data_IF_525096998342
#
_entry.id   IF_525096998342
#
_cell.length_a   1.000
_cell.length_b   1.000
_cell.length_c   1.000
_cell.angle_alpha   90.00
_cell.angle_beta   90.00
_cell.angle_gamma   90.00
#
_symmetry.space_group_name_H-M   'P 1'
#
loop_
_entity.id
_entity.type
_entity.pdbx_description
1 polymer ?
#
# COMPACT_ATOMS: atom_id res chain seq x y z
N UNK A 1 1.61 -2.05 -3.46
CA UNK A 1 1.76 -3.05 -3.59
C UNK A 1 1.23 -4.67 -4.38
N UNK A 2 2.29 -5.30 -5.44
CA UNK A 2 1.48 -5.77 -6.48
C UNK A 2 0.69 -7.27 -5.55
N UNK A 3 -0.20 -7.60 -5.42
CA UNK A 3 -0.67 -8.96 -5.37
C UNK A 3 -0.80 -9.91 -6.39
N UNK A 4 0.15 -10.22 -6.61
CA UNK A 4 0.05 -11.24 -8.43
C UNK A 4 -0.39 -12.51 -8.05
N UNK A 5 -1.53 -12.92 -7.50
CA UNK A 5 -1.98 -13.74 -7.24
C UNK A 5 -1.85 -14.72 -8.15
N UNK A 6 -1.59 -14.83 -9.59
CA UNK A 6 -1.99 -15.29 -11.00
C UNK A 6 -0.09 -16.04 -10.93
N UNK A 7 0.36 -15.24 -10.44
CA UNK A 7 1.90 -16.59 -9.75
C UNK A 7 1.94 -17.41 -9.89
N UNK A 8 0.91 -17.83 -8.51
CA UNK A 8 0.72 -19.22 -7.82
C UNK A 8 -0.11 -20.12 -8.95
N UNK A 9 -0.93 -19.83 -10.02
CA UNK A 9 -1.18 -20.69 -11.43
C UNK A 9 -0.21 -21.18 -12.27
N UNK A 10 0.31 -20.01 -12.93
CA UNK A 10 1.08 -19.96 -13.88
C UNK A 10 2.96 -20.38 -13.72
N UNK A 11 3.45 -19.74 -12.79
CA UNK A 11 4.72 -19.35 -12.33
C UNK A 11 5.35 -20.16 -11.54
N UNK A 12 5.04 -20.35 -10.27
CA UNK A 12 4.73 -20.79 -9.10
C UNK A 12 3.49 -21.78 -8.31
N UNK A 13 3.38 -22.71 -9.38
CA UNK A 13 1.81 -23.78 -9.01
C UNK A 13 1.94 -24.08 -7.55
N UNK A 14 0.72 -23.44 -6.91
CA UNK A 14 1.11 -23.86 -5.50
C UNK A 14 0.12 -25.57 -5.12
N UNK A 15 1.09 -25.95 -4.36
CA UNK A 15 1.43 -27.56 -4.27
C UNK A 15 0.24 -27.98 -3.40
N UNK A 16 -0.12 -26.84 -2.81
CA UNK A 16 -0.98 -26.94 -1.14
C UNK A 16 -2.73 -26.28 -1.87
N UNK A 17 -3.61 -26.85 -0.88
CA UNK A 17 -4.96 -26.03 -1.01
C UNK A 17 -4.71 -24.71 -0.18
N UNK A 18 -5.22 -23.19 -1.19
CA UNK A 18 -4.43 -22.24 -0.40
C UNK A 18 -5.63 -21.62 -0.61
N UNK A 19 -6.02 -20.17 0.20
CA UNK A 19 -6.94 -19.32 -0.53
C UNK A 19 -6.17 -18.21 0.34
N UNK A 20 -6.71 -16.54 0.48
CA UNK A 20 -6.73 -15.46 0.89
C UNK A 20 -7.89 -14.93 1.55
N UNK A 21 -7.71 -14.51 2.93
CA UNK A 21 -8.11 -13.82 3.72
C UNK A 21 -8.04 -12.70 3.76
N UNK A 22 -8.98 -11.71 4.26
CA UNK A 22 -8.21 -10.28 5.32
C UNK A 22 -7.92 -10.71 6.45
N UNK A 23 -7.39 -9.31 6.94
CA UNK A 23 -6.78 -9.76 8.08
C UNK A 23 -7.83 -9.69 9.28
N UNK A 24 -7.90 -10.72 10.31
CA UNK A 24 -8.79 -10.63 10.88
C UNK A 24 -8.76 -9.54 12.24
N UNK A 25 -10.28 -8.44 12.46
CA UNK A 25 -10.42 -8.04 13.79
C UNK A 25 -9.99 -8.43 15.14
N UNK A 26 -9.74 -7.85 16.16
CA UNK A 26 -9.81 -8.54 17.25
C UNK A 26 -10.74 -9.12 18.09
N UNK A 27 -12.07 -7.89 18.20
CA UNK A 27 -13.03 -7.80 18.55
C UNK A 27 -14.52 -8.35 17.85
N UNK A 28 -14.32 -8.40 16.28
CA UNK A 28 -14.87 -8.49 15.71
C UNK A 28 -15.66 -7.43 15.06
N UNK A 29 -14.93 -6.61 15.27
CA UNK A 29 -15.31 -4.90 14.84
C UNK A 29 -14.29 -4.53 14.25
N UNK A 30 -13.91 -3.80 13.37
CA UNK A 30 -13.25 -3.38 11.94
C UNK A 30 -13.24 -1.64 12.72
N UNK A 31 -11.93 -1.52 13.09
CA UNK A 31 -11.89 -0.48 13.95
C UNK A 31 -10.40 0.60 12.59
N UNK A 32 -10.98 0.86 11.44
CA UNK A 32 -10.11 1.33 10.71
C UNK A 32 -10.07 1.17 9.56
N UNK A 33 -8.80 1.06 8.36
CA UNK A 33 -9.07 0.85 7.07
C UNK A 33 -7.78 0.17 7.28
N UNK A 34 -7.70 -0.89 6.66
CA UNK A 34 -6.64 -1.92 6.07
C UNK A 34 -5.74 -0.83 5.31
N UNK A 35 -4.52 -0.78 4.88
CA UNK A 35 -3.85 0.20 4.49
C UNK A 35 -3.42 -0.67 2.65
N UNK A 36 -3.58 -0.08 1.81
CA UNK A 36 -3.30 -0.43 0.17
C UNK A 36 -2.33 0.88 -0.28
N UNK A 37 -1.45 0.41 -0.61
CA UNK A 37 -0.68 1.64 -1.38
C UNK A 37 -0.89 1.43 -2.53
N UNK A 38 -1.68 2.71 -3.20
CA UNK A 38 -2.33 3.15 -4.49
C UNK A 38 -1.54 3.98 -4.99
N UNK A 39 -1.76 3.78 -6.50
CA UNK A 39 -1.01 4.91 -7.71
C UNK A 39 0.55 4.82 -7.66
N UNK A 40 1.17 3.91 -7.47
CA UNK A 40 2.84 3.61 -8.12
C UNK A 40 3.13 2.19 -8.52
N UNK A 41 2.75 2.49 -9.67
CA UNK A 41 3.42 1.33 -10.94
C UNK A 41 4.64 1.67 -11.10
N UNK A 42 4.13 2.75 -12.97
CA UNK A 42 5.26 3.02 -13.40
C UNK A 42 5.40 5.15 -13.26
N UNK A 43 6.76 5.16 -13.25
CA UNK A 43 6.93 6.77 -13.14
C UNK A 43 7.89 6.78 -13.84
N UNK A 44 8.27 8.19 -14.73
CA UNK A 44 8.89 8.50 -15.46
C UNK A 44 10.09 9.32 -14.65
N UNK A 45 11.32 9.09 -15.04
CA UNK A 45 12.79 9.39 -14.60
C UNK A 45 12.74 10.76 -15.14
N UNK A 46 12.63 11.42 -14.04
CA UNK A 46 13.15 12.90 -14.63
C UNK A 46 14.66 13.32 -15.67
N UNK A 47 14.94 12.63 -15.19
CA UNK A 47 16.61 12.43 -16.35
C UNK A 47 16.48 12.18 -17.84
N UNK A 48 15.02 11.33 -17.94
CA UNK A 48 15.67 10.87 -19.26
C UNK A 48 15.87 11.58 -20.55
N UNK A 49 15.92 11.30 -21.41
CA UNK A 49 16.30 11.82 -22.96
C UNK A 49 15.14 11.72 -23.67
N UNK A 50 14.50 10.83 -23.21
CA UNK A 50 13.90 9.74 -24.71
C UNK A 50 11.88 10.16 -23.68
N UNK A 51 11.96 11.53 -23.90
CA UNK A 51 10.70 12.38 -23.13
C UNK A 51 9.37 11.34 -24.05
N UNK A 52 9.53 11.60 -25.17
CA UNK A 52 7.98 11.52 -25.80
C UNK A 52 7.88 9.62 -25.90
N UNK A 53 9.26 8.85 -25.89
CA UNK A 53 9.32 7.19 -25.90
C UNK A 53 8.38 6.59 -24.38
N UNK A 54 8.81 7.31 -23.32
CA UNK A 54 8.56 6.94 -22.57
C UNK A 54 7.07 7.73 -22.10
N UNK A 55 6.68 8.68 -22.59
CA UNK A 55 5.32 9.11 -21.71
C UNK A 55 4.31 8.02 -23.26
N UNK A 56 4.88 7.93 -24.54
CA UNK A 56 4.14 6.65 -25.38
C UNK A 56 3.47 5.32 -24.68
N UNK A 57 4.91 5.25 -24.04
CA UNK A 57 4.24 3.82 -23.05
C UNK A 57 4.01 3.80 -21.82
N UNK A 58 4.07 5.27 -21.19
CA UNK A 58 2.99 5.24 -20.06
C UNK A 58 1.96 5.46 -20.74
N UNK A 59 1.54 5.80 -21.74
CA UNK A 59 0.13 5.56 -22.20
C UNK A 59 -0.39 4.73 -22.10
N UNK A 60 0.31 4.19 -23.43
CA UNK A 60 0.39 2.05 -23.31
C UNK A 60 -0.08 1.87 -21.91
N UNK A 61 0.82 1.71 -21.00
CA UNK A 61 1.00 0.41 -19.33
C UNK A 61 -0.51 1.11 -18.99
N UNK A 62 -0.98 2.39 -19.04
CA UNK A 62 -1.94 3.22 -17.92
C UNK A 62 -3.42 3.10 -18.70
N UNK A 63 -3.33 2.52 -19.73
CA UNK A 63 -4.83 2.42 -20.41
C UNK A 63 -5.57 1.30 -19.82
N UNK A 64 -7.04 1.70 -19.93
CA UNK A 64 -8.05 1.15 -19.45
C UNK A 64 -8.00 -0.64 -19.72
N UNK A 65 -7.90 -0.75 -21.18
CA UNK A 65 -7.42 -2.01 -21.78
C UNK A 65 -6.95 -2.78 -21.63
N UNK A 66 -5.16 -2.01 -21.41
CA UNK A 66 -4.35 -3.15 -20.92
C UNK A 66 -4.48 -3.41 -18.99
N UNK A 67 -4.95 -2.08 -18.17
CA UNK A 67 -5.14 -2.34 -17.38
C UNK A 67 -6.06 -3.75 -16.94
N UNK A 68 -7.59 -3.77 -17.45
CA UNK A 68 -8.38 -4.57 -17.57
C UNK A 68 -7.93 -5.88 -17.77
N UNK A 69 -7.02 -6.00 -18.51
CA UNK A 69 -6.44 -7.41 -19.04
C UNK A 69 -5.21 -8.00 -18.09
N UNK A 70 -5.08 -6.82 -17.75
CA UNK A 70 -3.58 -7.07 -16.44
C UNK A 70 -4.45 -7.59 -15.37
N UNK A 71 -5.50 -7.09 -15.00
CA UNK A 71 -6.51 -7.54 -13.86
C UNK A 71 -6.73 -8.84 -13.80
N UNK A 72 -7.68 -8.79 -15.30
CA UNK A 72 -8.33 -10.18 -15.37
C UNK A 72 -7.78 -11.69 -15.30
N UNK A 73 -6.12 -11.49 -15.77
CA UNK A 73 -5.01 -12.44 -15.76
C UNK A 73 -4.69 -12.52 -14.10
N UNK A 74 -5.44 -11.83 -13.29
CA UNK A 74 -4.51 -12.08 -11.97
C UNK A 74 -2.84 -11.58 -11.60
N UNK A 75 -2.31 -10.96 -12.73
CA UNK A 75 -1.37 -9.98 -12.62
C UNK A 75 -1.05 -8.64 -11.73
N UNK A 76 -2.47 -7.92 -11.30
CA UNK A 76 -2.58 -7.00 -10.34
C UNK A 76 -4.23 -6.80 -10.37
N UNK A 77 -4.31 -5.59 -9.05
CA UNK A 77 -5.81 -4.81 -8.95
C UNK A 77 -5.50 -3.90 -9.34
N UNK A 78 -6.69 -3.45 -10.02
CA UNK A 78 -6.46 -1.96 -10.47
C UNK A 78 -7.58 -1.29 -9.38
N UNK A 79 -7.23 -0.09 -9.10
CA UNK A 79 -8.03 0.76 -8.17
C UNK A 79 -8.48 1.70 -9.11
N UNK A 80 -8.72 2.36 -9.96
CA UNK A 80 -9.04 2.86 -10.83
C UNK A 80 -10.53 2.83 -11.59
N UNK A 81 -11.60 3.31 -10.98
CA UNK A 81 -12.48 3.07 -10.99
C UNK A 81 -13.20 2.05 -12.66
N UNK A 82 -12.96 2.89 -13.61
CA UNK A 82 -13.06 2.78 -14.49
C UNK A 82 -12.59 1.10 -15.37
N UNK A 83 -11.96 1.07 -14.54
CA UNK A 83 -10.92 -0.55 -14.36
C UNK A 83 -11.48 -1.71 -13.73
N UNK A 84 -11.50 -1.23 -12.32
CA UNK A 84 -11.90 -1.93 -11.03
C UNK A 84 -13.34 -2.48 -11.53
N UNK A 85 -14.26 -1.54 -12.37
CA UNK A 85 -15.99 -1.68 -11.98
C UNK A 85 -15.85 -2.55 -13.22
N UNK A 86 -15.06 -2.62 -14.11
CA UNK A 86 -15.40 -2.91 -15.66
C UNK A 86 -14.76 -4.27 -15.73
N UNK A 87 -13.36 -4.86 -15.26
CA UNK A 87 -12.43 -5.55 -15.21
C UNK A 87 -13.29 -7.11 -14.49
N UNK A 88 -13.57 -8.31 -15.09
CA UNK A 88 -13.92 -9.65 -14.12
C UNK A 88 -12.63 -9.71 -13.57
N UNK A 89 -13.63 -10.31 -12.64
CA UNK A 89 -12.77 -11.17 -11.19
C UNK A 89 -11.88 -11.97 -12.23
N UNK A 90 -10.27 -12.53 -11.55
CA UNK A 90 -9.54 -13.10 -12.21
C UNK A 90 -9.93 -15.20 -11.64
N UNK A 91 -9.73 -15.56 -12.98
CA UNK A 91 -9.71 -17.44 -12.75
C UNK A 91 -8.56 -17.43 -11.84
N UNK A 92 -8.51 -17.21 -10.90
CA UNK A 92 -7.37 -17.56 -9.90
C UNK A 92 -7.85 -18.01 -8.63
N UNK A 93 -7.09 -19.02 -8.30
CA UNK A 93 -7.70 -19.63 -6.92
C UNK A 93 -7.59 -18.63 -5.69
N UNK A 94 -8.34 -18.43 -4.54
CA UNK A 94 -8.47 -17.84 -3.68
C UNK A 94 -8.21 -15.95 -3.73
N UNK A 95 -8.82 -16.17 -5.30
CA UNK A 95 -8.51 -14.57 -5.68
C UNK A 95 -9.46 -13.56 -5.01
N UNK A 96 -10.57 -13.77 -4.12
CA UNK A 96 -11.75 -13.30 -3.32
C UNK A 96 -11.24 -12.41 -2.29
N UNK A 97 -10.15 -13.19 -2.11
CA UNK A 97 -9.49 -12.49 -0.92
C UNK A 97 -8.24 -11.82 -0.61
N UNK A 98 -8.13 -11.28 -2.26
CA UNK A 98 -7.00 -10.25 -2.32
C UNK A 98 -7.72 -9.21 -2.83
N UNK A 99 -9.07 -8.94 -3.62
CA UNK A 99 -9.60 -8.20 -3.53
C UNK A 99 -10.20 -7.47 -2.91
N UNK A 100 -10.05 -5.86 -2.98
CA UNK A 100 -10.18 -4.78 -2.27
C UNK A 100 -11.96 -4.72 -1.73
N UNK A 101 -12.17 -4.79 -0.30
CA UNK A 101 -13.27 -4.74 0.35
C UNK A 101 -13.69 -3.63 0.95
N UNK A 102 -14.54 -3.36 1.66
CA UNK A 102 -14.95 -2.17 2.36
C UNK A 102 -14.00 -1.55 3.68
N UNK A 103 -13.59 -2.41 4.07
CA UNK A 103 -12.41 -2.54 4.72
C UNK A 103 -10.75 -1.87 4.91
N UNK A 104 -10.89 -1.91 3.54
CA UNK A 104 -9.70 -1.59 2.83
C UNK A 104 -9.73 0.06 2.20
N UNK A 105 -8.56 0.82 2.49
CA UNK A 105 -8.76 2.33 2.13
C UNK A 105 -7.17 2.88 1.91
N UNK A 106 -6.94 3.53 0.80
CA UNK A 106 -5.65 4.29 0.85
C UNK A 106 -5.49 5.60 1.98
N UNK A 107 -4.48 5.27 2.54
CA UNK A 107 -3.69 5.73 3.73
C UNK A 107 -3.08 7.45 3.30
N UNK A 108 -3.36 8.04 3.61
CA UNK A 108 -2.54 9.54 3.36
C UNK A 108 -1.00 9.18 3.28
N UNK A 109 -0.11 10.16 2.29
CA UNK A 109 1.05 10.08 2.59
C UNK A 109 1.64 10.55 3.48
N UNK A 110 2.07 10.10 4.55
CA UNK A 110 2.64 10.93 5.96
C UNK A 110 3.58 11.83 5.18
N UNK A 111 4.20 13.43 6.19
CA UNK A 111 5.13 13.60 6.17
C UNK A 111 6.34 12.96 6.71
N UNK A 112 7.60 13.30 5.71
CA UNK A 112 9.26 12.82 6.80
C UNK A 112 9.70 13.59 7.59
N UNK A 113 9.14 13.10 8.62
CA UNK A 113 10.06 14.74 9.52
C UNK A 113 11.34 14.19 10.44
N UNK A 114 12.15 14.66 10.44
CA UNK A 114 13.56 14.26 11.07
C UNK A 114 13.23 13.37 12.45
N UNK A 115 12.86 12.99 13.44
CA UNK A 115 12.57 12.09 14.47
C UNK A 115 14.15 11.59 15.05
N UNK A 116 14.51 12.27 16.60
CA UNK A 116 15.67 12.21 17.13
C UNK A 116 15.30 10.64 17.99
N UNK A 117 16.47 9.99 18.22
CA UNK A 117 16.39 8.52 18.96
C UNK A 117 15.25 7.46 17.96
N UNK A 118 15.17 6.50 19.01
CA UNK A 118 14.58 5.61 18.14
C UNK A 118 13.08 5.65 17.69
N UNK A 119 12.94 5.12 15.65
CA UNK A 119 12.23 5.06 15.39
C UNK A 119 11.06 4.70 15.93
N UNK A 120 9.34 4.79 15.59
CA UNK A 120 8.20 3.57 15.32
C UNK A 120 8.78 2.66 15.66
N UNK A 121 9.11 2.37 13.96
CA UNK A 121 9.64 0.49 14.17
C UNK A 121 10.43 -0.35 15.00
N UNK A 122 11.38 0.37 15.00
CA UNK A 122 12.26 -0.17 16.30
C UNK A 122 11.28 -0.05 17.47
N UNK A 123 10.62 0.72 17.66
CA UNK A 123 10.12 0.83 19.05
C UNK A 123 9.57 -0.23 19.36
N UNK A 124 8.43 -0.70 18.30
CA UNK A 124 7.59 -1.45 18.26
C UNK A 124 7.90 -2.94 18.13
N UNK A 125 9.24 -2.97 17.13
CA UNK A 125 10.05 -4.48 17.02
C UNK A 125 10.96 -4.51 18.68
N UNK A 126 11.07 -3.39 19.29
CA UNK A 126 11.49 -4.14 20.55
C UNK A 126 10.58 -4.10 21.48
N UNK A 127 9.36 -3.63 21.05
CA UNK A 127 7.97 -4.51 22.40
C UNK A 127 7.59 -5.46 21.67
N UNK A 128 7.23 -5.97 20.56
CA UNK A 128 7.27 -7.73 20.27
C UNK A 128 7.89 -8.08 20.95
N UNK A 129 9.71 -8.20 20.64
CA UNK A 129 10.37 -9.04 21.31
C UNK A 129 10.08 -9.30 23.26
N UNK A 130 10.87 -8.27 23.68
CA UNK A 130 10.62 -7.73 25.25
C UNK A 130 9.88 -7.21 25.63
N UNK A 131 8.49 -7.07 25.75
CA UNK A 131 6.90 -6.59 26.27
C UNK A 131 7.34 -4.80 26.80
N UNK A 132 6.15 -4.85 28.10
CA UNK A 132 6.49 -3.96 28.54
C UNK A 132 5.18 -2.79 28.18
N UNK A 133 5.45 -1.45 28.79
CA UNK A 133 4.68 -0.26 28.99
C UNK A 133 4.10 -0.23 27.52
N UNK A 134 3.11 -0.86 26.64
CA UNK A 134 3.22 -0.42 24.84
C UNK A 134 2.25 1.26 25.12
N UNK A 135 1.51 1.44 25.91
CA UNK A 135 0.49 3.45 25.83
C UNK A 135 1.92 4.48 26.35
N UNK A 136 2.70 3.80 27.15
CA UNK A 136 3.89 4.88 27.37
C UNK A 136 5.03 4.98 26.01
N UNK A 137 5.37 3.77 25.69
CA UNK A 137 5.93 3.46 24.33
C UNK A 137 5.48 4.41 23.03
N UNK A 138 4.01 4.35 22.80
CA UNK A 138 2.96 5.13 22.10
C UNK A 138 2.90 6.80 22.38
N UNK A 139 3.09 7.34 23.99
CA UNK A 139 2.72 8.27 23.81
C UNK A 139 4.01 9.07 23.82
N UNK A 140 5.21 8.37 24.05
CA UNK A 140 6.59 9.01 23.75
C UNK A 140 6.70 9.13 22.14
N UNK A 141 6.31 8.15 21.39
CA UNK A 141 6.65 8.25 19.89
C UNK A 141 5.51 9.79 19.36
N UNK A 142 4.65 9.78 19.95
CA UNK A 142 3.44 10.42 19.65
C UNK A 142 4.27 12.40 19.92
N UNK A 143 4.51 12.35 21.32
CA UNK A 143 5.32 13.60 21.44
C UNK A 143 6.26 13.79 20.46
N UNK A 144 7.27 12.97 20.17
CA UNK A 144 8.68 13.14 19.25
C UNK A 144 8.00 13.54 17.75
N UNK A 145 7.29 12.68 17.47
CA UNK A 145 7.09 12.62 16.30
C UNK A 145 6.14 14.23 15.42
N UNK A 146 4.81 14.71 16.64
CA UNK A 146 4.78 15.83 16.85
C UNK A 146 5.24 16.77 16.58
N UNK A 147 6.68 16.87 17.49
CA UNK A 147 7.51 18.13 17.84
C UNK A 147 8.47 18.29 16.55
N UNK A 148 8.74 16.76 16.05
CA UNK A 148 9.54 16.90 14.78
C UNK A 148 9.06 17.98 13.83
N UNK A 149 7.08 17.59 13.63
CA UNK A 149 6.22 17.50 12.60
C UNK A 149 6.27 19.18 12.62
N UNK A 150 6.44 20.12 13.84
CA UNK A 150 6.02 21.20 14.59
C UNK A 150 7.26 21.76 13.91
N UNK A 151 8.09 21.49 14.31
CA UNK A 151 9.51 21.97 13.66
C UNK A 151 9.61 22.06 12.03
N UNK A 152 9.48 20.98 11.41
CA UNK A 152 9.60 21.26 10.06
C UNK A 152 8.54 21.84 9.48
N UNK A 153 7.53 22.15 9.90
CA UNK A 153 6.58 23.48 9.78
C UNK A 153 7.11 24.69 9.85
N UNK A 154 7.43 25.07 11.00
CA UNK A 154 8.22 25.86 11.17
C UNK A 154 9.00 26.76 10.22
N UNK A 155 10.26 25.62 10.34
CA UNK A 155 11.27 25.72 9.48
C UNK A 155 10.67 26.12 7.68
N UNK A 156 9.46 25.35 7.53
CA UNK A 156 9.11 25.75 6.60
C UNK A 156 9.77 24.58 5.25
N UNK A 157 10.10 23.41 6.02
CA UNK A 157 10.20 22.39 5.01
C UNK A 157 9.19 20.89 5.22
N UNK A 158 8.11 21.08 5.56
CA UNK A 158 6.89 20.34 5.25
C UNK A 158 5.91 21.62 5.47
N UNK A 159 4.87 21.24 4.00
CA UNK A 159 3.35 21.42 4.11
C UNK A 159 2.43 20.60 4.30
N UNK A 160 1.94 20.64 6.09
CA UNK A 160 1.15 19.21 6.07
C UNK A 160 -0.35 20.86 6.03
N UNK A 161 -0.60 20.35 4.61
CA UNK A 161 -2.05 20.29 3.56
C UNK A 161 -3.01 19.16 4.06
N UNK A 162 -4.00 19.53 4.74
CA UNK A 162 -5.71 17.99 4.31
C UNK A 162 -5.71 17.83 3.50
#
# INVERSE_FOLDING_TARGET
>A
FSAEAGVYQSQFPAKIDWAAAPAPSIDGSFKGASGFLGGQWLAISSKTQEKEAAWKFMQYMYNDSTLKQYQEKGFGIAMVPSVSEAAATPSVKGIEGFLPNKYDGVWPVAPTVAVQGTKSDDAFFKYIVSGGDLDAVIADLNQRYNSALDAAKANGEVKAEP
#
